data_IF_291250463314
#
_entry.id   IF_291250463314
#
_cell.length_a   1.000
_cell.length_b   1.000
_cell.length_c   1.000
_cell.angle_alpha   90.00
_cell.angle_beta   90.00
_cell.angle_gamma   90.00
#
_symmetry.space_group_name_H-M   'P 1'
#
loop_
_entity.id
_entity.type
_entity.pdbx_description
1 polymer ?
#
# COMPACT_ATOMS: atom_id res chain seq x y z
N UNK A 1 13.87 2.22 17.93
CA UNK A 1 13.01 1.36 16.99
C UNK A 1 13.00 0.55 17.79
N UNK A 2 11.86 -0.36 17.69
CA UNK A 2 11.63 -1.72 18.53
C UNK A 2 12.75 -2.65 17.23
N UNK A 3 13.21 -3.37 17.75
CA UNK A 3 13.96 -4.48 16.76
C UNK A 3 13.26 -5.88 16.70
N UNK A 4 12.76 -5.93 15.67
CA UNK A 4 11.85 -7.19 15.53
C UNK A 4 12.97 -8.49 14.95
N UNK A 5 13.20 -9.51 15.57
CA UNK A 5 13.63 -10.18 15.20
C UNK A 5 13.11 -11.10 14.03
N UNK A 6 13.54 -11.52 12.67
CA UNK A 6 13.33 -11.99 11.67
C UNK A 6 13.80 -13.46 11.19
N UNK A 7 13.72 -14.31 12.14
CA UNK A 7 14.52 -15.56 12.14
C UNK A 7 13.58 -16.53 11.37
N UNK A 8 12.29 -16.09 11.84
CA UNK A 8 10.82 -16.93 11.71
C UNK A 8 9.90 -16.62 11.08
N UNK A 9 9.22 -17.01 9.96
CA UNK A 9 7.97 -16.71 9.26
C UNK A 9 6.89 -16.32 9.81
N UNK A 10 6.58 -16.39 11.61
CA UNK A 10 5.86 -15.86 11.66
C UNK A 10 6.55 -14.40 12.50
N UNK A 11 7.46 -13.94 12.86
CA UNK A 11 8.12 -12.92 12.85
C UNK A 11 8.23 -11.95 12.27
N UNK A 12 8.20 -12.66 10.57
CA UNK A 12 8.20 -11.63 9.37
C UNK A 12 6.79 -11.34 8.91
N UNK A 13 5.99 -11.92 9.30
CA UNK A 13 4.50 -11.60 9.06
C UNK A 13 4.06 -10.97 10.65
N UNK A 14 4.36 -10.65 11.83
CA UNK A 14 4.11 -9.84 13.07
C UNK A 14 4.76 -8.78 12.27
N UNK A 15 5.94 -8.51 11.67
CA UNK A 15 6.37 -6.91 10.88
C UNK A 15 6.34 -6.54 9.88
N UNK A 16 5.59 -7.07 8.95
CA UNK A 16 4.75 -6.97 8.16
C UNK A 16 3.14 -6.53 8.53
N UNK A 17 2.73 -6.88 9.48
CA UNK A 17 1.34 -6.62 10.23
C UNK A 17 2.09 -5.31 10.79
N UNK A 18 2.84 -5.39 11.48
CA UNK A 18 3.26 -3.60 12.46
C UNK A 18 3.16 -2.89 11.23
N UNK A 19 4.09 -3.10 10.07
CA UNK A 19 4.30 -1.70 8.83
C UNK A 19 2.76 -1.40 8.31
N UNK A 20 1.91 -2.38 9.03
CA UNK A 20 0.47 -1.60 8.31
C UNK A 20 0.05 -2.61 6.91
N UNK A 21 0.77 -4.00 7.03
CA UNK A 21 0.24 -4.67 5.92
C UNK A 21 1.53 -4.58 4.97
N UNK A 22 1.15 -5.98 3.96
CA UNK A 22 2.18 -5.99 2.99
C UNK A 22 2.65 -5.07 1.62
N UNK A 23 1.66 -3.80 1.18
CA UNK A 23 2.08 -2.93 0.63
C UNK A 23 2.71 -2.05 1.11
N UNK A 24 2.70 -1.80 2.77
CA UNK A 24 3.44 -0.93 3.27
C UNK A 24 4.86 -1.56 3.76
N UNK A 25 4.68 -2.33 3.94
CA UNK A 25 6.13 -3.23 4.23
C UNK A 25 6.89 -3.41 2.96
N UNK A 26 6.52 -2.91 1.39
CA UNK A 26 7.24 -3.17 0.82
C UNK A 26 7.80 -1.97 0.10
N UNK A 27 7.14 -1.00 0.15
CA UNK A 27 7.28 0.47 0.03
C UNK A 27 8.34 0.89 1.38
N UNK A 28 8.05 0.59 2.31
CA UNK A 28 9.07 1.55 3.74
C UNK A 28 9.59 0.19 4.46
N UNK A 29 9.45 -0.73 5.14
CA UNK A 29 9.27 -1.27 5.89
C UNK A 29 10.27 -2.41 6.06
N UNK A 30 10.95 -3.45 5.03
CA UNK A 30 11.44 -4.22 5.33
C UNK A 30 11.97 -4.58 3.68
N UNK A 31 13.94 -4.25 3.68
CA UNK A 31 14.61 -4.73 3.15
C UNK A 31 14.94 -6.52 3.18
N UNK A 32 14.82 -7.18 1.82
CA UNK A 32 15.03 -8.44 1.42
C UNK A 32 15.91 -8.76 2.53
N UNK A 33 17.51 -8.19 2.41
CA UNK A 33 18.37 -8.86 3.17
C UNK A 33 18.04 -9.34 4.68
N UNK A 34 17.13 -8.48 5.23
CA UNK A 34 16.85 -8.63 7.10
C UNK A 34 15.85 -9.99 7.01
N UNK A 35 15.62 -10.07 6.00
CA UNK A 35 14.08 -11.91 6.03
C UNK A 35 15.57 -13.27 5.75
N UNK A 36 14.70 -14.25 6.35
CA UNK A 36 15.73 -15.13 6.49
C UNK A 36 15.99 -15.80 4.91
N UNK A 37 16.80 -16.62 4.42
CA UNK A 37 17.32 -16.64 3.49
C UNK A 37 16.18 -17.21 2.59
N UNK A 38 15.60 -18.05 2.69
CA UNK A 38 14.52 -18.50 2.42
C UNK A 38 13.24 -17.80 1.68
N UNK A 39 13.41 -17.11 2.02
CA UNK A 39 12.08 -15.84 2.17
C UNK A 39 12.63 -14.82 0.98
N UNK A 40 13.84 -14.31 0.66
CA UNK A 40 14.47 -13.17 0.51
C UNK A 40 14.29 -12.84 -1.54
N UNK A 41 13.72 -13.96 -1.95
CA UNK A 41 13.75 -14.09 -3.59
C UNK A 41 12.53 -14.43 -4.11
N UNK A 42 11.60 -14.97 -2.85
CA UNK A 42 10.19 -14.24 -3.35
C UNK A 42 9.77 -12.85 -3.06
N UNK A 43 10.28 -12.23 -1.38
CA UNK A 43 10.38 -10.98 -1.63
C UNK A 43 10.96 -9.70 -2.81
N UNK A 44 12.32 -9.88 -2.78
CA UNK A 44 12.57 -9.18 -4.10
C UNK A 44 11.50 -9.28 -5.34
N UNK A 45 10.78 -10.43 -5.72
CA UNK A 45 9.96 -10.74 -6.37
C UNK A 45 9.17 -9.82 -6.43
N UNK A 46 8.26 -9.75 -5.27
CA UNK A 46 7.04 -8.66 -4.57
C UNK A 46 7.67 -7.51 -4.99
N UNK A 47 8.49 -6.91 -4.66
CA UNK A 47 9.17 -5.39 -4.43
C UNK A 47 9.10 -5.06 -6.04
N UNK A 48 9.85 -5.80 -6.73
CA UNK A 48 9.69 -5.68 -8.07
C UNK A 48 8.04 -5.45 -9.16
N UNK A 49 7.65 -6.00 -8.21
CA UNK A 49 5.97 -6.37 -8.56
C UNK A 49 5.33 -4.97 -8.17
N UNK A 50 5.88 -4.63 -6.93
CA UNK A 50 5.37 -2.55 -6.13
C UNK A 50 6.04 -2.16 -6.94
N UNK A 51 7.39 -2.47 -7.29
CA UNK A 51 7.75 -1.07 -8.27
C UNK A 51 6.75 -0.95 -9.67
N UNK A 52 6.73 -2.05 -10.45
CA UNK A 52 6.13 -1.79 -11.32
C UNK A 52 4.83 -1.31 -11.44
N UNK A 53 4.27 -1.35 -10.23
CA UNK A 53 2.57 -1.38 -9.93
C UNK A 53 2.93 0.66 -9.77
N UNK A 54 3.63 0.70 -9.12
CA UNK A 54 3.86 2.48 -8.80
C UNK A 54 3.95 3.21 -9.95
N UNK A 55 4.77 2.60 -10.48
CA UNK A 55 4.97 3.44 -11.99
C UNK A 55 3.83 3.82 -12.54
N UNK A 56 2.98 2.00 -12.69
CA UNK A 56 1.97 2.92 -13.39
C UNK A 56 0.86 3.28 -12.95
N UNK A 57 0.72 3.32 -11.79
CA UNK A 57 0.11 4.27 -10.96
C UNK A 57 0.38 5.94 -11.35
N UNK A 58 1.37 6.04 -11.00
CA UNK A 58 1.73 7.30 -11.31
C UNK A 58 1.55 8.00 -12.51
N UNK A 59 1.84 7.01 -13.82
CA UNK A 59 1.30 6.88 -15.26
C UNK A 59 -0.17 7.36 -14.92
N UNK A 60 -1.33 6.45 -14.48
CA UNK A 60 -2.77 6.56 -14.63
C UNK A 60 -2.58 8.31 -13.90
N UNK A 61 -2.68 8.62 -12.79
CA UNK A 61 -2.96 9.50 -11.95
C UNK A 61 -2.57 10.92 -12.67
N UNK A 62 -1.03 10.92 -13.65
CA UNK A 62 -0.86 11.87 -14.33
C UNK A 62 -1.56 12.05 -15.63
N UNK A 63 -2.54 10.93 -16.24
CA UNK A 63 -3.65 11.51 -17.09
C UNK A 63 -5.18 11.68 -16.49
N UNK A 64 -5.43 11.50 -14.96
CA UNK A 64 -6.35 11.82 -14.57
C UNK A 64 -6.21 13.81 -15.30
N UNK A 65 -7.40 14.43 -15.07
CA UNK A 65 -7.81 15.69 -15.10
C UNK A 65 -7.16 16.20 -14.01
N UNK A 66 -6.85 17.03 -13.70
CA UNK A 66 -6.26 17.98 -12.24
C UNK A 66 -7.72 18.02 -11.55
N UNK A 67 -7.92 17.88 -10.70
CA UNK A 67 -8.96 18.06 -9.32
C UNK A 67 -9.47 20.06 -10.27
N UNK A 68 -11.09 19.72 -10.42
CA UNK A 68 -10.81 21.33 -10.28
C UNK A 68 -11.07 22.04 -8.93
N UNK A 69 -9.92 22.69 -8.68
CA UNK A 69 -10.34 23.54 -7.73
C UNK A 69 -11.59 24.35 -7.07
N UNK A 70 -12.63 24.49 -8.07
CA UNK A 70 -13.32 24.96 -8.65
C UNK A 70 -14.77 24.20 -8.39
N UNK A 71 -15.02 23.43 -7.27
CA UNK A 71 -16.23 22.75 -7.03
C UNK A 71 -16.74 23.50 -5.43
N UNK A 72 -16.87 24.58 -5.13
CA UNK A 72 -17.58 24.07 -3.99
C UNK A 72 -18.41 23.11 -3.26
N UNK A 73 -18.33 21.97 -2.43
CA UNK A 73 -19.16 21.01 -2.36
C UNK A 73 -20.67 21.69 -2.04
N UNK A 74 -21.31 21.08 -3.29
CA UNK A 74 -22.75 22.00 -3.40
C UNK A 74 -23.29 20.68 -4.20
N UNK A 75 -24.25 20.06 -3.87
CA UNK A 75 -25.03 18.34 -4.20
C UNK A 75 -24.78 17.66 -3.94
N UNK A 76 -24.65 17.27 -2.67
CA UNK A 76 -25.42 15.77 -1.90
C UNK A 76 -26.93 15.96 -2.27
N UNK A 77 -27.30 15.30 -3.20
CA UNK A 77 -28.10 15.00 -3.77
C UNK A 77 -29.66 15.22 -2.46
N UNK A 78 -30.56 15.75 -2.31
CA UNK A 78 -31.76 15.81 -1.23
C UNK A 78 -32.45 14.27 -1.66
N UNK A 79 -32.13 13.36 -0.24
CA UNK A 79 -32.71 11.91 -0.03
C UNK A 79 -34.37 12.24 -0.13
N UNK A 80 -34.78 12.05 -1.16
CA UNK A 80 -36.43 12.08 -1.38
C UNK A 80 -36.75 10.89 -0.23
N UNK A 81 -37.06 11.19 1.14
CA UNK A 81 -37.69 10.22 1.46
C UNK A 81 -39.17 9.85 0.52
N UNK A 82 -39.35 8.68 1.04
CA UNK A 82 -40.80 8.77 0.11
C UNK A 82 -41.83 9.10 1.77
N UNK A 83 -42.77 9.71 1.44
CA UNK A 83 -44.02 9.87 2.36
C UNK A 83 -45.16 8.28 2.64
N UNK A 84 -45.10 8.31 3.36
CA UNK A 84 -45.85 6.85 4.37
C UNK A 84 -47.00 6.80 3.55
#
# INVERSE_FOLDING_TARGET
MPTFPLDTGEDVRDKIDWEGGIWNALCWGLAADDLPEQYRDDWRTLVKLYDELDERAADFYARLPPENEDEPNSLLPAVRQPDA
#
